data_IF_614199778915
#
_entry.id   IF_614199778915
#
_cell.length_a   1.000
_cell.length_b   1.000
_cell.length_c   1.000
_cell.angle_alpha   90.00
_cell.angle_beta   90.00
_cell.angle_gamma   90.00
#
_symmetry.space_group_name_H-M   'P 1'
#
loop_
_entity.id
_entity.type
_entity.pdbx_description
1 polymer ?
#
# COMPACT_ATOMS: atom_id res chain seq x y z
N UNK A 1 3.07 34.82 -21.68
CA UNK A 1 3.98 34.39 -22.93
C UNK A 1 4.12 32.40 -23.01
N UNK A 2 3.02 32.73 -23.88
CA UNK A 2 3.08 31.35 -24.66
C UNK A 2 4.35 30.24 -24.96
N UNK A 3 3.98 29.01 -24.67
CA UNK A 3 5.00 28.22 -25.64
C UNK A 3 4.11 27.14 -26.13
N UNK A 4 3.99 27.51 -27.73
CA UNK A 4 4.85 26.86 -28.90
C UNK A 4 4.54 25.59 -28.89
N UNK A 5 3.44 24.83 -29.18
CA UNK A 5 3.42 23.91 -30.11
C UNK A 5 4.63 23.04 -31.23
N UNK A 6 5.54 22.35 -31.10
CA UNK A 6 6.40 21.69 -32.12
C UNK A 6 6.36 20.60 -31.55
N UNK A 7 6.41 19.74 -32.67
CA UNK A 7 5.91 18.56 -32.31
C UNK A 7 7.21 17.45 -31.86
N UNK A 8 7.00 16.10 -30.58
CA UNK A 8 8.12 15.37 -30.55
C UNK A 8 8.03 15.49 -28.80
N UNK A 9 7.58 14.58 -28.43
CA UNK A 9 6.90 14.00 -26.89
C UNK A 9 8.45 14.75 -26.46
N UNK A 10 8.30 15.01 -24.71
CA UNK A 10 8.68 15.21 -23.33
C UNK A 10 9.21 16.79 -23.53
N UNK A 11 7.71 17.63 -23.14
CA UNK A 11 7.93 18.65 -21.60
C UNK A 11 8.28 18.06 -20.45
N UNK A 12 9.70 17.05 -20.17
CA UNK A 12 9.95 16.18 -19.29
C UNK A 12 10.42 17.92 -17.99
N UNK A 13 9.29 18.15 -16.86
CA UNK A 13 9.91 18.81 -15.93
C UNK A 13 10.40 18.25 -14.95
N UNK A 14 10.88 18.53 -13.76
CA UNK A 14 11.34 18.09 -12.74
C UNK A 14 10.97 19.20 -11.15
N UNK A 15 9.47 18.46 -10.84
CA UNK A 15 8.94 19.20 -9.94
C UNK A 15 9.75 18.48 -8.31
N UNK A 16 10.69 19.19 -7.49
CA UNK A 16 11.22 18.16 -6.49
C UNK A 16 11.96 17.53 -6.42
N UNK A 17 12.64 16.97 -7.54
CA UNK A 17 14.08 15.94 -7.77
C UNK A 17 13.24 15.03 -8.32
N UNK A 18 11.55 15.02 -9.43
CA UNK A 18 11.38 13.69 -9.66
C UNK A 18 10.84 14.00 -11.19
N UNK A 19 11.22 13.26 -11.69
CA UNK A 19 10.79 13.36 -13.58
C UNK A 19 9.59 13.40 -14.03
N UNK A 20 9.20 14.40 -14.46
CA UNK A 20 7.56 14.38 -14.92
C UNK A 20 7.64 13.98 -16.76
N UNK A 21 7.01 13.28 -17.48
CA UNK A 21 6.66 12.78 -18.59
C UNK A 21 5.14 12.65 -18.88
N UNK A 22 4.98 13.58 -20.14
CA UNK A 22 3.52 13.37 -20.68
C UNK A 22 3.28 11.98 -21.78
N UNK A 23 2.72 11.33 -21.83
CA UNK A 23 2.22 10.49 -22.54
C UNK A 23 1.03 9.81 -22.80
N UNK A 24 0.76 9.27 -24.05
CA UNK A 24 -0.58 8.83 -24.74
C UNK A 24 -1.08 7.63 -24.11
N UNK A 25 -0.22 6.90 -23.20
CA UNK A 25 -0.37 5.41 -23.15
C UNK A 25 -1.18 4.86 -21.57
N UNK A 26 -1.82 6.06 -21.07
CA UNK A 26 -2.54 5.71 -19.88
C UNK A 26 -3.60 6.62 -19.87
N UNK A 27 -4.75 6.23 -19.26
CA UNK A 27 -6.10 6.76 -19.44
C UNK A 27 -6.13 7.96 -18.25
N UNK A 28 -4.83 8.13 -17.58
CA UNK A 28 -5.30 9.06 -15.97
C UNK A 28 -3.57 9.41 -15.80
N UNK A 29 -3.10 10.47 -14.80
CA UNK A 29 -2.04 10.68 -14.19
C UNK A 29 -2.07 8.98 -13.49
N UNK A 30 -0.45 8.68 -13.61
CA UNK A 30 0.18 7.85 -12.46
C UNK A 30 1.74 8.04 -12.27
N UNK A 31 2.03 6.82 -11.01
CA UNK A 31 3.47 7.39 -10.83
C UNK A 31 4.31 6.06 -10.73
N UNK A 32 5.23 5.72 -11.76
CA UNK A 32 5.63 4.03 -11.88
C UNK A 32 7.24 4.42 -11.55
N UNK A 33 7.72 3.22 -11.20
CA UNK A 33 9.21 3.43 -10.66
C UNK A 33 9.27 3.07 -8.88
N UNK A 34 10.07 2.20 -8.47
CA UNK A 34 10.04 1.32 -6.96
C UNK A 34 11.68 2.73 -6.49
N UNK A 35 12.11 2.49 -7.16
CA UNK A 35 13.53 3.48 -6.60
C UNK A 35 13.47 4.82 -6.94
N UNK A 36 13.38 4.94 -8.39
CA UNK A 36 13.52 5.99 -8.91
C UNK A 36 11.85 6.87 -9.42
N UNK A 37 11.09 7.29 -8.64
CA UNK A 37 9.78 7.45 -9.07
C UNK A 37 9.48 8.69 -10.07
N UNK A 38 9.11 8.25 -11.24
CA UNK A 38 8.77 8.65 -12.32
C UNK A 38 7.04 9.05 -12.44
N UNK A 39 6.74 10.38 -12.74
CA UNK A 39 5.26 10.66 -12.72
C UNK A 39 4.76 10.90 -14.42
N UNK A 40 4.29 10.15 -14.65
CA UNK A 40 3.61 9.97 -16.16
C UNK A 40 2.05 11.00 -16.09
N UNK A 41 1.98 12.22 -16.69
CA UNK A 41 0.80 12.66 -16.78
C UNK A 41 0.02 12.76 -18.31
N UNK A 42 -1.09 12.27 -18.79
CA UNK A 42 -1.65 12.22 -19.91
C UNK A 42 -1.44 13.58 -20.62
N UNK A 43 -1.35 13.61 -22.37
CA UNK A 43 -1.40 14.31 -22.97
C UNK A 43 -2.74 15.45 -22.93
N UNK A 44 -2.84 16.77 -22.74
CA UNK A 44 -3.78 17.76 -23.39
C UNK A 44 -4.30 17.78 -21.61
N UNK A 45 -4.07 17.20 -20.56
CA UNK A 45 -4.51 17.21 -19.14
C UNK A 45 -4.81 19.14 -18.69
N UNK A 46 -3.47 19.32 -19.30
CA UNK A 46 -3.08 20.94 -19.10
C UNK A 46 -4.66 21.95 -19.79
N UNK A 47 -5.42 20.85 -20.65
CA UNK A 47 -6.86 21.45 -21.65
C UNK A 47 -7.73 21.24 -20.44
N UNK A 48 -7.46 19.91 -19.90
CA UNK A 48 -8.65 19.62 -19.29
C UNK A 48 -9.02 20.21 -17.90
N UNK A 49 -7.82 20.26 -17.00
CA UNK A 49 -7.86 21.09 -15.78
C UNK A 49 -7.56 22.87 -15.82
N UNK A 50 -8.02 23.10 -14.83
CA UNK A 50 -7.54 24.51 -14.60
C UNK A 50 -5.93 24.37 -14.04
N UNK A 51 -5.14 25.75 -14.04
CA UNK A 51 -3.57 25.46 -13.22
C UNK A 51 -3.91 25.32 -11.93
N UNK A 52 -5.08 25.73 -10.93
CA UNK A 52 -4.90 25.14 -9.47
C UNK A 52 -5.01 23.71 -9.36
N UNK A 53 -6.43 23.34 -10.29
CA UNK A 53 -6.52 21.62 -10.23
C UNK A 53 -5.34 20.69 -10.82
N UNK A 54 -4.42 21.12 -11.82
CA UNK A 54 -3.39 20.76 -12.40
C UNK A 54 -2.28 20.88 -10.77
N UNK A 55 -2.28 21.67 -10.38
CA UNK A 55 -1.58 21.78 -9.48
C UNK A 55 -1.61 20.87 -8.09
N UNK A 56 -2.44 20.72 -7.78
CA UNK A 56 -3.66 19.97 -7.32
C UNK A 56 -3.25 18.58 -7.17
N UNK A 57 -3.45 18.02 -8.58
CA UNK A 57 -2.72 16.72 -9.42
C UNK A 57 -1.36 16.49 -8.89
N UNK A 58 -0.79 17.43 -9.46
CA UNK A 58 0.65 17.30 -8.95
C UNK A 58 0.82 17.30 -7.51
N UNK A 59 0.70 17.64 -6.63
CA UNK A 59 0.81 17.96 -5.59
C UNK A 59 0.68 16.24 -5.04
N UNK A 60 -0.80 15.82 -5.37
CA UNK A 60 -1.10 14.62 -5.09
C UNK A 60 -0.45 13.37 -5.60
N UNK A 61 0.31 13.07 -6.80
CA UNK A 61 1.36 12.27 -7.66
C UNK A 61 2.62 12.43 -7.02
N UNK A 62 2.86 13.65 -6.54
CA UNK A 62 4.35 13.98 -5.87
C UNK A 62 4.45 13.31 -4.08
N UNK A 63 3.15 13.37 -3.72
CA UNK A 63 3.22 12.61 -2.67
C UNK A 63 3.09 11.42 -2.73
N UNK A 64 2.26 10.59 -3.72
CA UNK A 64 3.06 8.67 -4.16
C UNK A 64 4.72 8.87 -4.51
N UNK A 65 5.38 9.60 -5.03
CA UNK A 65 6.18 9.54 -5.33
C UNK A 65 7.26 9.70 -4.40
N UNK A 66 7.11 10.70 -3.89
CA UNK A 66 8.05 11.02 -2.48
C UNK A 66 8.14 9.54 -1.66
N UNK A 67 6.79 9.28 -1.31
CA UNK A 67 6.59 8.04 -0.50
C UNK A 67 6.86 6.96 -0.68
N UNK A 68 8.31 6.18 -0.65
CA UNK A 68 9.06 5.41 -1.15
C UNK A 68 8.50 4.15 -0.73
N UNK A 69 7.83 4.17 0.63
CA UNK A 69 7.04 2.70 1.38
C UNK A 69 5.92 2.52 0.16
N UNK A 70 5.25 3.17 -0.24
CA UNK A 70 4.49 2.83 -0.94
C UNK A 70 4.36 1.78 -2.09
N UNK A 71 5.34 1.46 -2.66
CA UNK A 71 6.25 0.56 -3.95
C UNK A 71 6.50 -0.52 -2.93
N UNK A 72 7.05 -0.95 -1.78
CA UNK A 72 7.27 -1.95 -1.17
C UNK A 72 5.78 -2.44 -0.54
N UNK A 73 4.96 -1.84 -0.25
CA UNK A 73 3.80 -2.43 0.10
C UNK A 73 2.87 -2.79 -0.68
N UNK A 74 3.17 -2.30 -2.05
CA UNK A 74 2.90 -2.71 -3.25
C UNK A 74 2.93 -4.28 -3.52
N UNK A 75 4.60 -4.27 -3.83
CA UNK A 75 5.19 -5.46 -3.87
C UNK A 75 4.59 -6.89 -2.54
N UNK A 76 5.02 -6.32 -1.47
CA UNK A 76 4.50 -7.31 -0.60
C UNK A 76 3.15 -7.81 -0.48
N UNK A 77 1.99 -6.79 -0.89
CA UNK A 77 0.76 -7.62 -0.74
C UNK A 77 -0.07 -8.20 -2.19
N UNK A 78 0.93 -8.04 -3.59
CA UNK A 78 0.85 -8.77 -4.60
C UNK A 78 1.88 -10.10 -4.92
N UNK A 79 2.62 -10.26 -3.65
CA UNK A 79 3.47 -11.18 -3.69
C UNK A 79 2.53 -12.48 -2.76
N UNK A 80 1.86 -11.61 -1.39
CA UNK A 80 0.86 -12.25 -0.87
C UNK A 80 -0.49 -12.77 -1.61
N UNK A 81 -0.96 -11.73 -2.90
CA UNK A 81 -1.81 -12.63 -3.34
C UNK A 81 -1.20 -13.43 -4.37
N UNK A 82 -0.21 -13.67 -4.59
CA UNK A 82 0.74 -14.84 -5.30
C UNK A 82 0.26 -15.89 -4.50
N UNK A 83 0.80 -15.61 -3.27
CA UNK A 83 1.15 -16.95 -2.23
C UNK A 83 -0.58 -17.57 -1.59
N UNK A 84 -1.41 -16.20 -1.45
CA UNK A 84 -2.61 -16.80 -0.93
C UNK A 84 -3.89 -16.44 -1.69
N UNK A 85 -3.58 -16.41 -3.30
CA UNK A 85 -4.67 -16.70 -4.53
C UNK A 85 -5.94 -16.46 -4.20
N UNK A 86 -6.26 -18.02 -3.53
CA UNK A 86 -7.91 -18.68 -3.20
C UNK A 86 -8.34 -18.03 -1.81
N UNK A 87 -7.66 -17.22 -1.19
CA UNK A 87 -8.19 -16.42 0.36
C UNK A 87 -8.78 -15.10 0.03
N UNK A 88 -10.34 -15.44 -0.20
CA UNK A 88 -10.93 -13.90 -0.44
C UNK A 88 -10.52 -13.36 0.45
N UNK A 89 -10.41 -12.83 1.79
CA UNK A 89 -10.10 -11.82 3.03
C UNK A 89 -8.67 -11.68 2.09
N UNK A 90 -7.97 -12.02 1.53
CA UNK A 90 -6.73 -11.49 0.92
C UNK A 90 -6.89 -10.21 0.20
N UNK A 91 -8.11 -10.63 -0.91
CA UNK A 91 -8.48 -10.26 -1.89
C UNK A 91 -9.06 -8.46 -1.96
N UNK A 92 -10.23 -8.78 -0.01
CA UNK A 92 -10.49 -8.03 0.13
C UNK A 92 -9.57 -6.51 1.17
N UNK A 93 -8.38 -7.01 1.86
CA UNK A 93 -7.57 -6.34 2.37
C UNK A 93 -6.60 -6.01 1.26
N UNK A 94 -6.12 -6.09 0.12
CA UNK A 94 -5.67 -5.44 -1.34
C UNK A 94 -6.60 -4.42 -1.27
N UNK A 95 -7.71 -4.31 -1.87
CA UNK A 95 -8.90 -3.59 -1.96
C UNK A 95 -8.67 -2.30 -0.97
N UNK A 96 -8.56 -2.89 0.61
CA UNK A 96 -8.49 -1.87 1.62
C UNK A 96 -7.72 -1.17 1.71
N UNK A 97 -6.16 -1.94 1.61
CA UNK A 97 -4.73 -1.56 1.06
C UNK A 97 -4.50 -0.23 0.03
N UNK A 98 -5.06 -0.37 -1.07
CA UNK A 98 -5.04 0.39 -2.10
C UNK A 98 -6.45 2.07 -1.55
N UNK A 99 -7.32 1.34 -1.11
CA UNK A 99 -8.05 2.81 -0.76
C UNK A 99 -7.18 3.44 0.65
N UNK A 100 -6.72 2.99 1.56
CA UNK A 100 -5.73 4.03 2.27
C UNK A 100 -4.71 4.43 2.22
N UNK A 101 -3.66 3.91 0.91
CA UNK A 101 -2.68 4.50 0.40
C UNK A 101 -3.47 5.69 -0.16
N UNK A 102 -4.27 5.98 -1.24
CA UNK A 102 -5.21 7.26 -2.14
C UNK A 102 -5.64 8.04 -0.75
N UNK A 103 -6.13 7.83 0.18
CA UNK A 103 -6.45 8.39 1.64
C UNK A 103 -5.68 9.37 2.10
N UNK A 104 -4.22 8.59 1.93
CA UNK A 104 -3.43 9.06 2.84
C UNK A 104 -2.59 10.07 1.73
N UNK A 105 -2.99 10.00 0.41
CA UNK A 105 -2.29 11.09 -0.25
C UNK A 105 -2.87 12.15 -0.50
N UNK A 106 -4.22 11.56 -0.52
CA UNK A 106 -5.63 12.98 -0.20
C UNK A 106 -4.81 14.03 0.62
N UNK A 107 -5.00 13.30 2.26
CA UNK A 107 -4.85 14.43 2.82
C UNK A 107 -3.44 15.26 3.24
N UNK A 108 -2.44 14.58 2.14
CA UNK A 108 -1.12 15.09 1.86
C UNK A 108 -1.71 16.55 0.47
N UNK A 109 -3.05 16.74 0.00
CA UNK A 109 -3.27 17.86 -0.86
C UNK A 109 -4.22 18.85 0.38
N UNK A 110 -5.15 17.81 1.15
CA UNK A 110 -6.03 18.72 2.02
C UNK A 110 -4.53 19.84 2.73
N UNK A 111 -3.75 19.41 3.28
CA UNK A 111 -2.60 20.01 4.31
C UNK A 111 -2.32 21.20 3.19
N UNK A 112 -2.24 21.21 2.22
CA UNK A 112 -1.95 22.32 1.51
C UNK A 112 -2.97 23.01 1.02
N UNK A 113 -3.89 22.88 1.43
CA UNK A 113 -5.47 23.85 0.82
C UNK A 113 -5.95 23.75 -0.60
N UNK A 114 -5.73 22.41 -0.88
CA UNK A 114 -5.60 22.42 -2.29
C UNK A 114 -6.84 20.84 -2.48
N UNK A 115 -7.71 20.66 -1.45
CA UNK A 115 -8.71 20.19 -1.25
C UNK A 115 -10.06 19.77 -2.28
N UNK A 116 -10.11 21.14 -2.39
CA UNK A 116 -11.37 21.42 -3.53
C UNK A 116 -10.79 21.25 -4.90
N UNK A 117 -9.78 21.89 -5.02
CA UNK A 117 -9.50 21.45 -6.68
C UNK A 117 -9.21 20.47 -7.12
N UNK A 118 -8.41 19.36 -5.93
CA UNK A 118 -8.24 17.98 -6.69
C UNK A 118 -9.31 17.17 -6.30
N UNK A 119 -11.19 17.87 -5.95
CA UNK A 119 -12.09 16.94 -6.01
C UNK A 119 -12.77 17.78 -7.30
N UNK A 120 -12.66 18.74 -7.89
CA UNK A 120 -12.79 19.12 -8.84
C UNK A 120 -12.18 18.44 -10.33
N UNK A 121 -10.94 18.73 -10.04
CA UNK A 121 -9.51 17.85 -11.27
C UNK A 121 -10.86 16.12 -10.85
N UNK A 122 -10.34 15.49 -9.98
CA UNK A 122 -11.27 14.26 -9.93
C UNK A 122 -12.34 14.18 -10.59
N UNK A 123 -13.40 14.85 -10.43
CA UNK A 123 -14.61 14.65 -11.08
C UNK A 123 -14.62 15.13 -12.27
N UNK A 124 -13.89 15.74 -12.83
CA UNK A 124 -13.63 16.02 -14.67
C UNK A 124 -12.76 14.75 -15.74
N UNK A 125 -12.20 14.19 -14.24
CA UNK A 125 -10.84 12.72 -15.16
C UNK A 125 -11.64 11.91 -14.37
N UNK A 126 -12.68 11.74 -14.00
CA UNK A 126 -13.50 10.55 -13.43
C UNK A 126 -14.94 10.27 -14.78
N UNK A 127 -14.76 11.24 -15.66
CA UNK A 127 -15.83 10.91 -16.73
C UNK A 127 -15.63 10.15 -17.92
N UNK A 128 -15.86 8.99 -17.45
CA UNK A 128 -15.44 7.82 -18.63
C UNK A 128 -16.11 7.89 -20.32
N UNK A 129 -14.99 8.08 -21.06
CA UNK A 129 -15.70 8.17 -22.42
C UNK A 129 -15.97 6.83 -22.52
N UNK A 130 -15.81 5.82 -22.25
CA UNK A 130 -16.62 4.51 -22.20
C UNK A 130 -16.58 3.60 -21.47
N UNK A 131 -17.48 3.46 -20.37
CA UNK A 131 -17.65 2.43 -19.20
C UNK A 131 -18.16 1.51 -19.26
N UNK A 132 -17.35 0.29 -19.80
CA UNK A 132 -18.12 -1.26 -19.91
C UNK A 132 -18.46 -1.86 -18.43
N UNK A 133 -19.57 -2.47 -18.31
CA UNK A 133 -20.25 -3.21 -17.34
C UNK A 133 -19.18 -3.76 -16.30
N UNK A 134 -17.80 -4.01 -16.61
CA UNK A 134 -16.64 -4.49 -15.53
C UNK A 134 -15.72 -3.54 -14.51
N UNK A 135 -16.24 -2.51 -14.63
CA UNK A 135 -15.46 -1.47 -13.62
C UNK A 135 -15.74 -0.81 -12.33
N UNK A 136 -17.33 -1.94 -11.75
CA UNK A 136 -18.02 -1.34 -10.79
C UNK A 136 -16.69 -0.90 -9.33
N UNK A 137 -15.48 -1.18 -9.45
CA UNK A 137 -14.52 -1.39 -7.73
C UNK A 137 -14.00 0.20 -8.15
N UNK A 138 -13.75 0.44 -9.24
CA UNK A 138 -13.08 1.94 -9.18
C UNK A 138 -13.57 2.85 -9.26
N UNK A 139 -15.09 3.20 -9.36
CA UNK A 139 -16.21 3.93 -9.32
C UNK A 139 -16.84 3.87 -7.89
N UNK A 140 -16.70 2.77 -6.81
CA UNK A 140 -17.18 2.65 -5.86
C UNK A 140 -15.77 3.80 -4.46
N UNK A 141 -14.80 3.66 -5.24
CA UNK A 141 -13.72 4.02 -4.32
C UNK A 141 -13.48 5.33 -4.68
N UNK A 142 -14.06 5.81 -5.80
CA UNK A 142 -13.54 7.66 -6.32
C UNK A 142 -14.76 8.45 -5.69
N UNK A 143 -16.09 7.89 -5.61
CA UNK A 143 -17.46 8.43 -5.11
C UNK A 143 -17.33 8.85 -2.95
N UNK A 144 -16.20 7.21 -2.66
CA UNK A 144 -16.03 7.76 -1.52
C UNK A 144 -14.84 8.57 -1.16
N UNK A 145 -13.79 8.97 -1.87
CA UNK A 145 -12.81 9.67 -1.81
C UNK A 145 -13.73 11.00 -2.15
N UNK A 146 -14.63 11.23 -3.21
CA UNK A 146 -14.81 12.77 -3.07
C UNK A 146 -15.59 13.24 -1.57
N UNK A 147 -16.32 11.95 -1.60
CA UNK A 147 -17.40 12.43 -0.29
C UNK A 147 -16.28 12.47 0.81
N UNK A 148 -15.29 12.46 1.08
CA UNK A 148 -14.51 12.69 2.19
C UNK A 148 -13.34 13.82 2.37
N UNK A 149 -13.25 14.05 0.55
CA UNK A 149 -12.37 14.96 0.43
C UNK A 149 -13.50 16.49 0.79
N UNK A 150 -14.76 16.44 0.63
CA UNK A 150 -15.91 17.13 0.58
C UNK A 150 -16.36 17.37 2.12
N UNK A 151 -16.16 16.20 3.04
CA UNK A 151 -16.36 16.63 4.33
C UNK A 151 -15.62 17.07 5.28
N UNK A 152 -15.81 17.08 6.09
CA UNK A 152 -15.05 18.00 7.72
C UNK A 152 -13.96 17.19 7.59
N UNK A 153 -12.85 17.55 8.19
CA UNK A 153 -11.30 16.41 8.59
C UNK A 153 -11.70 15.61 9.55
N UNK A 154 -11.81 14.59 9.32
CA UNK A 154 -11.80 13.61 10.30
C UNK A 154 -10.75 13.54 11.59
N UNK A 155 -11.31 13.41 12.82
CA UNK A 155 -10.35 12.98 14.13
C UNK A 155 -9.33 11.69 13.69
N UNK A 156 -8.49 11.47 13.41
CA UNK A 156 -7.27 10.39 13.62
C UNK A 156 -7.64 9.25 14.87
N UNK A 157 -7.95 8.16 15.16
CA UNK A 157 -7.88 7.45 16.17
C UNK A 157 -6.51 6.73 16.47
N UNK A 158 -5.81 7.78 16.17
CA UNK A 158 -4.59 6.84 16.38
C UNK A 158 -4.11 6.29 17.96
N UNK A 159 -4.97 6.68 18.73
CA UNK A 159 -4.96 5.86 19.90
C UNK A 159 -5.16 4.53 19.83
N UNK A 160 -6.40 4.23 19.20
CA UNK A 160 -6.91 2.95 18.87
C UNK A 160 -6.55 2.09 17.92
N UNK A 161 -5.42 2.71 16.78
CA UNK A 161 -4.66 2.04 16.52
C UNK A 161 -3.42 1.31 16.76
N UNK A 162 -2.73 2.15 17.88
CA UNK A 162 -1.84 1.41 18.29
C UNK A 162 -1.89 0.56 19.23
N UNK A 163 -2.81 0.72 20.04
CA UNK A 163 -3.99 -0.18 20.67
C UNK A 163 -3.77 -1.51 19.97
N UNK A 164 -4.52 -1.73 19.11
CA UNK A 164 -4.80 -2.75 17.99
C UNK A 164 -3.38 -2.85 16.71
N UNK A 165 -2.82 -2.70 17.06
CA UNK A 165 -1.12 -2.93 16.58
C UNK A 165 -0.80 -3.79 17.37
N UNK A 166 -0.38 -3.46 19.01
CA UNK A 166 -0.03 -4.13 20.18
C UNK A 166 -0.57 -5.07 20.18
N UNK A 167 -1.89 -5.07 20.40
CA UNK A 167 -2.88 -6.42 20.49
C UNK A 167 -2.35 -7.60 19.60
N UNK A 168 -2.24 -7.14 18.31
CA UNK A 168 -1.45 -8.03 17.05
C UNK A 168 -0.75 -8.98 17.40
N UNK A 169 0.38 -7.62 17.27
CA UNK A 169 1.58 -7.92 18.15
C UNK A 169 1.85 -9.29 19.10
N UNK A 170 1.14 -8.94 19.92
CA UNK A 170 1.55 -9.64 21.20
C UNK A 170 0.58 -11.14 20.81
N UNK A 171 -0.54 -11.30 20.17
CA UNK A 171 -1.14 -12.74 19.60
C UNK A 171 0.11 -12.82 18.93
N UNK A 172 0.96 -12.76 17.90
CA UNK A 172 1.48 -13.37 17.13
C UNK A 172 3.01 -14.08 18.16
N UNK A 173 3.38 -13.20 19.23
CA UNK A 173 4.41 -13.78 19.41
C UNK A 173 4.05 -14.74 20.63
N UNK A 174 2.81 -14.31 21.73
CA UNK A 174 2.57 -15.40 22.29
C UNK A 174 2.14 -16.97 21.59
N UNK A 175 1.62 -17.11 20.19
CA UNK A 175 1.25 -17.96 18.99
C UNK A 175 3.21 -18.56 18.95
N UNK A 176 3.98 -18.02 18.87
CA UNK A 176 5.71 -18.46 18.41
C UNK A 176 6.07 -18.80 19.90
N UNK A 177 5.73 -18.21 20.56
CA UNK A 177 6.24 -18.80 22.20
C UNK A 177 5.56 -20.20 22.27
N UNK A 178 4.23 -20.17 22.16
CA UNK A 178 3.63 -21.49 22.54
C UNK A 178 4.23 -22.87 21.89
N UNK A 179 4.72 -22.27 20.47
CA UNK A 179 5.24 -23.67 19.37
C UNK A 179 6.48 -23.76 19.60
N UNK A 180 7.02 -22.53 20.19
CA UNK A 180 8.95 -23.09 20.95
C UNK A 180 8.76 -23.84 22.11
N UNK A 181 8.13 -23.45 23.03
CA UNK A 181 7.90 -24.21 24.23
C UNK A 181 7.49 -25.45 24.18
N UNK A 182 6.20 -25.90 22.94
CA UNK A 182 5.81 -27.21 22.70
C UNK A 182 6.69 -28.41 21.89
N UNK A 183 7.65 -27.52 20.79
CA UNK A 183 8.94 -28.06 20.73
C UNK A 183 9.94 -28.62 21.25
N UNK A 184 10.39 -27.87 22.66
CA UNK A 184 11.37 -28.29 22.91
C UNK A 184 10.86 -29.05 24.60
N UNK A 185 9.46 -29.06 24.64
CA UNK A 185 8.88 -29.86 25.47
C UNK A 185 9.28 -31.40 24.99
N UNK A 186 8.18 -31.75 24.08
CA UNK A 186 8.66 -32.87 23.05
C UNK A 186 10.49 -33.14 23.03
N UNK A 187 11.32 -32.26 22.92
CA UNK A 187 12.83 -32.95 22.83
C UNK A 187 13.19 -33.01 23.78
N UNK A 188 13.07 -32.85 25.18
CA UNK A 188 13.43 -33.13 26.70
C UNK A 188 12.67 -34.56 26.83
N UNK A 189 11.37 -35.03 26.90
CA UNK A 189 10.82 -35.70 27.00
C UNK A 189 11.27 -37.06 26.70
N UNK A 190 11.82 -36.87 25.29
CA UNK A 190 12.20 -37.93 24.49
C UNK A 190 13.83 -38.40 24.63
N UNK A 191 13.98 -38.44 25.69
CA UNK A 191 15.56 -38.41 26.26
C UNK A 191 15.87 -38.81 27.55
N UNK A 192 14.97 -40.26 28.25
CA UNK A 192 14.88 -40.68 29.54
C UNK A 192 15.53 -41.93 29.27
N UNK A 193 15.47 -42.53 27.73
CA UNK A 193 15.95 -43.89 27.60
C UNK A 193 17.78 -44.55 27.53
N UNK A 194 18.67 -43.59 27.71
CA UNK A 194 19.97 -44.09 27.33
C UNK A 194 20.73 -44.16 28.59
N UNK A 195 20.27 -43.74 29.91
CA UNK A 195 21.21 -44.16 31.49
C UNK A 195 20.23 -44.62 32.11
N UNK A 196 19.71 -45.62 31.61
CA UNK A 196 19.73 -46.97 32.77
C UNK A 196 20.79 -47.81 32.22
N UNK A 197 21.76 -47.63 33.28
CA UNK A 197 22.82 -48.70 33.55
C UNK A 197 22.92 -49.70 33.20
N UNK A 198 24.09 -49.95 32.87
CA UNK A 198 25.11 -51.60 32.15
C UNK A 198 24.96 -52.26 33.88
N UNK A 199 24.38 -53.70 33.55
CA UNK A 199 24.22 -54.70 34.66
C UNK A 199 26.01 -54.71 34.80
N UNK A 200 26.11 -54.73 36.06
CA UNK A 200 27.00 -55.17 37.05
C UNK A 200 26.96 -56.92 37.66
N UNK A 201 27.54 -57.44 37.46
CA UNK A 201 27.32 -59.02 37.43
C UNK A 201 28.06 -59.16 38.57
N UNK A 202 27.12 -60.04 39.06
CA UNK A 202 26.53 -61.00 40.63
C UNK A 202 27.77 -61.63 40.74
N UNK A 203 28.75 -61.21 41.71
CA UNK A 203 30.09 -61.84 42.48
C UNK A 203 29.66 -62.51 43.88
N UNK A 204 28.59 -63.16 44.06
CA UNK A 204 28.57 -63.64 45.16
C UNK A 204 28.38 -65.72 44.97
N UNK A 205 29.46 -65.77 44.65
CA UNK A 205 30.04 -67.27 44.87
C UNK A 205 31.50 -67.07 44.80
N UNK A 206 32.02 -67.05 46.06
CA UNK A 206 33.63 -67.57 46.52
C UNK A 206 33.04 -67.46 47.79
N UNK A 207 33.30 -68.95 48.36
CA UNK A 207 33.89 -69.91 49.42
C UNK A 207 33.10 -71.19 49.85
#
# INVERSE_FOLDING_TARGET
MSPLCDGGLTSDFIPDGIPVSFGDRHPGPAVWGVLYPHILLPNGIDRLLNPREFHAVLIHQLAHARRRRDNLIRLLYEASLCALWFHPLMWLAVARIGLYRELSCDESVIRRAHGQELVSALARLAVPKQAGVLQAPASSHLSYRLARLAGPPQRTYRAASLLLTSLFVAVIATGIFQTIAHTACCFVTDHPAILAHPQVPDTSNCI
#
